data_IF_234233324734
#
_entry.id   IF_234233324734
#
_cell.length_a   1.000
_cell.length_b   1.000
_cell.length_c   1.000
_cell.angle_alpha   90.00
_cell.angle_beta   90.00
_cell.angle_gamma   90.00
#
_symmetry.space_group_name_H-M   'P 1'
#
loop_
_entity.id
_entity.type
_entity.pdbx_description
1 polymer ?
#
# COMPACT_ATOMS: atom_id res chain seq x y z
N UNK A 1 -11.78 -1.38 -2.82
CA UNK A 1 -11.10 -2.30 -1.96
C UNK A 1 -9.38 -1.99 -1.90
N UNK A 2 -8.80 -2.16 -2.94
CA UNK A 2 -7.66 -1.47 -2.57
C UNK A 2 -7.11 0.04 -2.19
N UNK A 3 -8.16 0.93 -2.70
CA UNK A 3 -7.66 2.17 -1.85
C UNK A 3 -8.16 2.29 -0.14
N UNK A 4 -9.00 1.16 -0.44
CA UNK A 4 -9.63 0.99 1.47
C UNK A 4 -8.17 0.35 2.12
N UNK A 5 -7.57 -0.26 1.73
CA UNK A 5 -7.07 -0.93 2.50
C UNK A 5 -5.77 -0.35 2.69
N UNK A 6 -5.18 0.49 1.59
CA UNK A 6 -4.16 1.47 1.42
C UNK A 6 -4.29 2.52 3.10
N UNK A 7 -5.41 2.93 3.14
CA UNK A 7 -6.24 3.62 4.08
C UNK A 7 -6.15 3.24 5.19
N UNK A 8 -6.71 2.07 5.33
CA UNK A 8 -6.52 1.23 6.84
C UNK A 8 -5.29 1.07 7.22
N UNK A 9 -4.54 0.47 6.21
CA UNK A 9 -3.14 0.01 6.80
C UNK A 9 -1.91 1.02 6.94
N UNK A 10 -2.23 2.51 6.80
CA UNK A 10 -2.12 3.71 7.33
C UNK A 10 -2.17 4.04 8.60
N UNK A 11 -3.88 4.19 8.29
CA UNK A 11 -3.90 4.33 9.86
C UNK A 11 -3.49 3.49 11.15
N UNK A 12 -3.37 2.69 10.80
CA UNK A 12 -3.47 1.38 11.71
C UNK A 12 -2.18 0.90 11.93
N UNK A 13 -0.85 1.52 11.21
CA UNK A 13 0.60 1.61 11.70
C UNK A 13 0.22 2.85 12.12
N UNK A 14 0.16 4.01 12.04
CA UNK A 14 0.56 5.20 12.93
C UNK A 14 -0.45 4.82 14.11
N UNK A 15 -2.04 4.66 14.26
CA UNK A 15 -2.33 4.17 15.67
C UNK A 15 -1.15 3.41 16.71
N UNK A 16 -0.87 1.85 16.08
CA UNK A 16 -0.18 1.23 16.30
C UNK A 16 1.15 2.04 17.18
N UNK A 17 1.82 2.67 16.07
CA UNK A 17 3.09 3.54 16.54
C UNK A 17 2.81 4.43 17.71
N UNK A 18 1.60 5.08 17.80
CA UNK A 18 1.32 6.32 18.89
C UNK A 18 1.22 5.72 20.09
N UNK A 19 1.24 3.63 20.34
CA UNK A 19 0.74 3.61 21.54
C UNK A 19 1.98 3.02 21.71
N UNK A 20 3.17 2.16 20.91
CA UNK A 20 4.16 1.93 21.25
C UNK A 20 4.95 1.23 19.73
N UNK A 21 5.84 1.87 19.15
CA UNK A 21 6.48 1.81 17.89
C UNK A 21 6.83 0.18 17.77
N UNK A 22 7.86 -0.33 18.81
CA UNK A 22 8.28 -1.20 19.08
C UNK A 22 6.93 -2.40 19.07
N UNK A 23 6.39 -2.59 19.81
CA UNK A 23 5.08 -3.78 19.92
C UNK A 23 4.32 -3.91 18.46
N UNK A 24 3.83 -2.32 17.99
CA UNK A 24 3.57 -2.17 16.85
C UNK A 24 3.86 -3.10 15.80
N UNK A 25 5.38 -2.70 15.22
CA UNK A 25 6.48 -3.22 14.69
C UNK A 25 6.34 -4.83 14.52
N UNK A 26 6.26 -5.37 16.01
CA UNK A 26 6.42 -6.85 16.15
C UNK A 26 4.94 -7.33 15.81
N UNK A 27 4.20 -6.65 15.94
CA UNK A 27 2.78 -7.03 15.90
C UNK A 27 2.51 -7.65 14.36
N UNK A 28 2.66 -6.49 13.36
CA UNK A 28 2.48 -5.93 12.14
C UNK A 28 3.51 -7.13 11.31
N UNK A 29 5.01 -7.38 12.14
CA UNK A 29 5.36 -8.25 10.97
C UNK A 29 4.85 -9.97 11.74
N UNK A 30 4.77 -9.82 12.50
CA UNK A 30 4.03 -11.36 13.22
C UNK A 30 2.82 -12.02 12.19
N UNK A 31 1.74 -10.87 12.15
CA UNK A 31 0.59 -10.83 11.41
C UNK A 31 0.97 -10.92 9.95
N UNK A 32 1.92 -9.90 9.14
CA UNK A 32 2.40 -10.11 7.94
C UNK A 32 2.68 -11.41 7.58
N UNK A 33 3.69 -12.58 8.41
CA UNK A 33 4.26 -13.43 8.03
C UNK A 33 3.24 -14.75 8.02
N UNK A 34 2.23 -14.89 8.83
CA UNK A 34 1.09 -15.42 9.05
C UNK A 34 0.44 -15.01 7.96
N UNK A 35 0.03 -14.26 7.49
CA UNK A 35 -1.14 -13.75 6.15
C UNK A 35 -0.38 -13.98 4.74
N UNK A 36 0.88 -13.89 4.94
CA UNK A 36 1.74 -14.40 3.40
C UNK A 36 1.13 -15.76 3.40
N UNK A 37 2.18 -16.54 4.85
CA UNK A 37 2.24 -17.80 4.86
C UNK A 37 0.79 -18.38 4.33
N UNK A 38 -0.17 -18.22 5.00
CA UNK A 38 -1.79 -18.22 4.56
C UNK A 38 -1.57 -18.15 3.14
N UNK A 39 -1.68 -17.45 2.54
CA UNK A 39 -1.32 -17.14 1.14
C UNK A 39 -1.11 -18.21 0.25
N UNK A 40 0.69 -18.32 0.24
CA UNK A 40 1.25 -19.04 -0.23
C UNK A 40 0.92 -20.76 -0.20
N UNK A 41 -0.20 -21.09 0.82
CA UNK A 41 -0.74 -22.37 0.90
C UNK A 41 -1.77 -22.08 0.07
N UNK A 42 -2.18 -21.39 -0.52
CA UNK A 42 -3.62 -21.53 -1.23
C UNK A 42 -3.21 -21.53 -2.81
N UNK A 43 -3.62 -22.96 -3.04
CA UNK A 43 -3.88 -23.17 -5.00
C UNK A 43 -4.49 -22.45 -5.59
N UNK A 44 -5.64 -22.00 -5.03
CA UNK A 44 -6.27 -20.94 -5.78
C UNK A 44 -6.63 -19.47 -5.30
N UNK A 45 -7.13 -18.49 -5.71
CA UNK A 45 -7.47 -17.11 -5.90
C UNK A 45 -8.25 -16.96 -4.32
N UNK A 46 -8.07 -16.80 -3.23
CA UNK A 46 -9.06 -16.69 -2.36
C UNK A 46 -9.30 -15.16 -1.68
N UNK A 47 -10.63 -14.42 -2.33
CA UNK A 47 -10.60 -13.24 -1.69
C UNK A 47 -9.80 -12.66 -0.39
N UNK A 48 -10.39 -13.74 0.96
CA UNK A 48 -10.09 -13.51 2.59
C UNK A 48 -8.33 -13.28 2.10
N UNK A 49 -7.35 -14.48 1.56
CA UNK A 49 -6.18 -14.71 1.95
C UNK A 49 -5.74 -13.51 1.38
N UNK A 50 -6.25 -13.03 -0.09
CA UNK A 50 -5.63 -12.14 -0.73
C UNK A 50 -5.78 -11.24 0.03
N UNK A 51 -6.47 -10.64 0.01
CA UNK A 51 -7.14 -9.09 0.86
C UNK A 51 -6.87 -9.22 2.25
N UNK A 52 -6.26 -9.42 2.83
CA UNK A 52 -5.48 -9.88 4.20
C UNK A 52 -4.32 -9.52 4.43
N UNK A 53 -3.24 -10.38 3.32
CA UNK A 53 -2.00 -10.25 3.09
C UNK A 53 -2.21 -8.83 2.73
N UNK A 54 -2.83 -8.56 1.66
CA UNK A 54 -2.61 -6.62 1.10
C UNK A 54 -3.16 -5.82 2.38
N UNK A 55 -3.78 -6.46 3.04
CA UNK A 55 -3.80 -5.40 4.31
C UNK A 55 -2.82 -5.19 5.16
N UNK A 56 -2.09 -6.65 5.44
CA UNK A 56 -0.82 -6.51 6.22
C UNK A 56 0.25 -6.14 5.87
N UNK A 57 0.32 -6.41 4.54
CA UNK A 57 1.50 -5.14 3.57
C UNK A 57 1.33 -4.18 3.55
N UNK A 58 0.43 -3.26 3.80
CA UNK A 58 -0.31 -1.94 4.06
C UNK A 58 0.16 -1.63 5.56
N UNK A 59 -0.03 -2.44 6.59
CA UNK A 59 0.15 -1.98 7.73
C UNK A 59 1.75 -1.87 8.03
N UNK A 60 2.64 -2.86 7.54
CA UNK A 60 4.02 -3.10 7.65
C UNK A 60 4.83 -2.12 6.77
N UNK A 61 4.06 -1.96 5.26
CA UNK A 61 4.86 -0.77 4.64
C UNK A 61 5.02 0.55 5.04
N UNK A 62 4.03 0.98 5.69
CA UNK A 62 3.85 1.90 6.47
C UNK A 62 4.92 1.80 7.63
N UNK A 63 4.68 1.53 8.44
CA UNK A 63 6.26 0.88 9.36
C UNK A 63 7.14 1.10 8.78
N UNK A 64 7.49 0.72 7.76
CA UNK A 64 9.08 0.52 6.70
C UNK A 64 9.04 1.80 6.38
N UNK A 65 8.42 2.33 6.07
CA UNK A 65 8.68 3.83 5.09
C UNK A 65 8.99 4.80 6.11
N UNK A 66 8.07 5.10 8.21
CA UNK A 66 8.17 5.46 8.89
C UNK A 66 9.46 5.23 9.78
N UNK A 67 10.19 4.16 9.77
CA UNK A 67 10.86 4.14 10.60
C UNK A 67 12.36 4.43 10.71
N UNK A 68 12.74 4.87 9.32
CA UNK A 68 13.81 5.52 9.17
C UNK A 68 14.09 7.09 9.43
N UNK A 69 12.49 7.43 9.26
CA UNK A 69 12.38 8.80 9.98
C UNK A 69 12.17 8.88 11.26
N UNK A 70 11.53 8.11 11.76
CA UNK A 70 11.77 8.23 13.62
C UNK A 70 12.72 7.71 13.89
N UNK A 71 13.66 6.79 13.46
CA UNK A 71 14.85 6.35 13.80
C UNK A 71 16.10 6.75 13.79
N UNK A 72 15.84 7.29 12.73
CA UNK A 72 17.35 8.15 11.95
C UNK A 72 17.13 9.18 11.91
N UNK A 73 15.86 10.18 11.34
CA UNK A 73 15.45 11.34 11.47
C UNK A 73 15.55 11.36 10.04
N UNK A 74 15.84 10.76 8.79
CA UNK A 74 15.99 10.71 7.36
C UNK A 74 14.52 11.82 7.03
N UNK A 75 14.96 12.45 5.81
CA UNK A 75 13.55 12.96 5.01
C UNK A 75 13.17 11.57 4.63
N UNK A 76 11.78 11.77 4.16
CA UNK A 76 10.65 11.17 3.77
C UNK A 76 11.09 10.73 1.94
N UNK A 77 11.15 12.00 1.28
CA UNK A 77 12.46 12.35 0.15
C UNK A 77 13.19 11.70 -0.50
N UNK A 78 14.19 11.21 0.55
CA UNK A 78 15.48 10.32 0.57
C UNK A 78 15.01 9.10 0.40
N UNK A 79 14.00 8.84 1.59
CA UNK A 79 13.19 7.27 1.63
C UNK A 79 12.88 6.99 0.67
N UNK A 80 12.05 7.57 0.03
CA UNK A 80 11.39 7.58 -1.18
C UNK A 80 12.49 7.16 -2.60
N UNK A 81 13.14 7.52 -2.73
CA UNK A 81 14.26 7.64 -3.45
C UNK A 81 14.72 5.65 -3.54
N UNK A 82 15.15 6.11 -1.81
CA UNK A 82 15.72 4.36 -1.73
C UNK A 82 14.58 3.09 -2.49
N UNK A 83 13.62 3.27 -1.89
CA UNK A 83 12.63 2.34 -2.53
C UNK A 83 12.15 2.59 -3.88
N UNK A 84 12.32 3.44 -4.38
CA UNK A 84 11.92 3.22 -5.97
C UNK A 84 13.33 2.81 -6.62
N UNK A 85 14.52 3.08 -5.52
CA UNK A 85 15.97 2.47 -6.41
C UNK A 85 15.47 0.54 -6.39
N UNK A 86 14.99 0.31 -5.24
CA UNK A 86 15.04 -0.83 -4.65
C UNK A 86 13.79 -1.33 -5.49
N UNK A 87 12.49 -1.14 -6.14
CA UNK A 87 11.80 -1.09 -6.89
C UNK A 87 11.99 -1.42 -8.13
N UNK A 88 13.02 -1.09 -8.62
CA UNK A 88 13.42 -0.77 -10.27
C UNK A 88 14.46 -2.13 -9.97
N UNK A 89 15.01 -2.15 -9.01
CA UNK A 89 16.15 -3.70 -8.89
C UNK A 89 15.04 -4.80 -9.20
N UNK A 90 14.06 -4.98 -8.40
CA UNK A 90 13.39 -5.69 -7.85
C UNK A 90 12.13 -6.20 -9.53
N UNK A 91 11.96 -5.08 -9.97
CA UNK A 91 11.71 -5.49 -11.42
C UNK A 91 12.54 -5.75 -12.36
N UNK A 92 13.63 -5.31 -12.62
CA UNK A 92 14.39 -5.97 -13.20
C UNK A 92 14.96 -7.25 -13.19
N UNK A 93 14.91 -7.86 -11.72
CA UNK A 93 15.24 -9.30 -11.49
C UNK A 93 13.99 -10.03 -11.88
N UNK A 94 12.91 -9.87 -11.22
CA UNK A 94 11.98 -10.20 -11.91
C UNK A 94 11.46 -10.57 -13.13
N UNK A 95 11.72 -9.37 -13.99
CA UNK A 95 12.08 -9.12 -15.95
C UNK A 95 13.15 -9.99 -15.92
N UNK A 96 14.00 -10.38 -15.75
CA UNK A 96 15.40 -11.04 -16.10
C UNK A 96 15.37 -12.78 -15.36
N UNK A 97 14.27 -12.75 -14.54
CA UNK A 97 14.12 -14.20 -13.94
C UNK A 97 13.13 -14.72 -14.80
N UNK A 98 11.91 -14.01 -14.91
CA UNK A 98 11.04 -14.55 -15.19
C UNK A 98 9.67 -14.17 -17.26
N UNK A 99 11.10 -13.68 -17.59
CA UNK A 99 10.30 -13.27 -18.97
C UNK A 99 9.17 -12.11 -19.13
N UNK A 100 8.48 -11.76 -17.81
CA UNK A 100 7.06 -10.93 -17.64
C UNK A 100 7.26 -10.44 -16.71
N UNK A 101 6.08 -9.08 -16.30
CA UNK A 101 5.67 -8.49 -14.99
C UNK A 101 4.45 -8.48 -15.00
N UNK A 102 3.95 -9.53 -15.68
CA UNK A 102 2.35 -9.55 -16.00
C UNK A 102 1.67 -10.23 -14.81
N UNK A 103 0.62 -9.81 -14.12
CA UNK A 103 0.05 -10.29 -13.05
C UNK A 103 -0.94 -11.49 -13.28
N UNK A 104 -1.21 -11.18 -14.34
CA UNK A 104 -2.00 -12.48 -15.05
C UNK A 104 -1.16 -14.07 -15.16
N UNK A 105 -0.23 -13.60 -15.41
CA UNK A 105 1.11 -15.11 -15.27
C UNK A 105 1.23 -15.27 -14.19
N UNK A 106 1.00 -15.34 -12.71
CA UNK A 106 1.44 -15.93 -11.36
C UNK A 106 0.81 -16.94 -11.37
N UNK A 107 2.08 -18.11 -11.72
CA UNK A 107 1.22 -19.59 -11.59
C UNK A 107 1.85 -20.49 -10.90
N UNK A 108 3.29 -19.67 -10.76
CA UNK A 108 4.34 -20.16 -9.92
C UNK A 108 4.57 -19.21 -8.78
N UNK A 109 4.85 -20.17 -7.38
CA UNK A 109 5.32 -20.00 -6.27
C UNK A 109 6.54 -18.71 -6.65
N UNK A 110 7.86 -18.92 -7.34
CA UNK A 110 8.78 -17.97 -7.53
C UNK A 110 7.82 -16.91 -8.06
N UNK A 111 7.31 -16.75 -9.08
CA UNK A 111 6.32 -15.43 -9.13
C UNK A 111 5.47 -14.81 -7.99
N UNK A 112 4.57 -15.53 -7.33
CA UNK A 112 4.05 -15.22 -6.48
C UNK A 112 5.20 -14.42 -5.58
N UNK A 113 6.11 -14.61 -5.27
CA UNK A 113 7.17 -14.08 -4.13
C UNK A 113 7.90 -13.00 -4.96
N UNK A 114 7.99 -12.95 -6.16
CA UNK A 114 8.32 -11.28 -7.04
C UNK A 114 7.12 -10.35 -7.03
N UNK A 115 5.68 -11.17 -6.82
CA UNK A 115 4.76 -10.60 -6.93
C UNK A 115 4.54 -9.88 -5.48
N UNK A 116 4.65 -10.44 -4.47
CA UNK A 116 4.53 -9.82 -3.06
C UNK A 116 5.80 -9.01 -2.72
N UNK A 117 7.18 -9.21 -3.28
CA UNK A 117 8.11 -8.38 -2.88
C UNK A 117 8.10 -6.66 -3.28
N UNK A 118 7.62 -6.99 -4.82
CA UNK A 118 6.94 -5.30 -5.21
C UNK A 118 6.03 -4.96 -4.72
N UNK A 119 4.96 -5.70 -4.65
CA UNK A 119 3.90 -4.90 -3.95
C UNK A 119 4.40 -4.46 -2.73
N UNK A 120 5.24 -5.15 -1.26
CA UNK A 120 5.20 -4.53 -0.12
C UNK A 120 6.25 -3.40 -0.30
N UNK A 121 7.83 -3.37 -1.34
CA UNK A 121 8.34 -2.63 -1.95
C UNK A 121 7.01 -1.06 -2.29
N UNK A 122 6.05 -1.42 -2.91
CA UNK A 122 5.23 -0.07 -3.49
C UNK A 122 4.78 0.58 -2.74
N UNK A 123 4.11 -0.49 -1.35
CA UNK A 123 3.61 0.16 -0.05
C UNK A 123 4.14 1.13 0.37
N UNK A 124 5.61 0.97 1.09
CA UNK A 124 6.54 1.46 1.49
C UNK A 124 6.81 3.18 0.93
N UNK A 125 7.25 2.64 -0.58
CA UNK A 125 7.71 3.65 -1.72
C UNK A 125 6.39 4.72 -1.59
N UNK A 126 5.59 4.02 -1.30
CA UNK A 126 4.02 4.71 -1.59
C UNK A 126 3.54 5.71 -0.39
N UNK A 127 4.05 5.52 0.79
CA UNK A 127 3.47 5.72 2.26
C UNK A 127 5.27 7.16 2.16
N UNK A 128 6.04 6.97 1.83
CA UNK A 128 7.07 7.78 1.87
C UNK A 128 6.80 8.91 0.46
N UNK A 129 6.57 8.58 -0.17
CA UNK A 129 6.09 9.86 -1.10
C UNK A 129 5.18 10.38 -0.72
N UNK A 130 3.82 9.66 -0.35
CA UNK A 130 2.70 10.97 0.52
C UNK A 130 3.23 11.41 1.02
N UNK A 131 3.82 10.80 2.29
CA UNK A 131 4.19 12.23 3.13
C UNK A 131 5.75 13.18 2.80
N UNK A 132 6.37 12.88 2.00
CA UNK A 132 7.77 13.61 1.49
C UNK A 132 6.95 14.68 0.57
N UNK A 133 5.10 14.78 -0.45
CA UNK A 133 4.86 16.06 -0.48
C UNK A 133 3.85 16.98 0.26
N UNK A 134 3.59 15.88 1.68
CA UNK A 134 2.61 16.64 2.63
C UNK A 134 3.81 17.50 3.39
N UNK A 135 4.75 17.22 4.24
CA UNK A 135 5.44 17.41 4.77
C UNK A 135 7.53 17.85 4.43
N UNK A 136 7.87 17.53 4.17
CA UNK A 136 8.90 17.64 3.23
C UNK A 136 9.16 19.17 2.26
N UNK A 137 7.83 18.88 1.26
CA UNK A 137 7.66 19.89 0.16
C UNK A 137 6.99 20.80 1.00
N UNK A 138 6.10 20.77 2.06
CA UNK A 138 5.32 21.62 3.37
C UNK A 138 3.62 21.65 1.82
N UNK A 139 3.36 20.85 1.21
CA UNK A 139 2.37 21.08 0.62
C UNK A 139 0.88 20.75 1.23
N UNK A 140 1.28 20.04 2.31
CA UNK A 140 -0.06 19.54 2.85
C UNK A 140 -1.16 18.22 2.47
N UNK A 141 -1.32 17.74 3.04
CA UNK A 141 -2.01 16.14 2.47
C UNK A 141 -3.15 16.40 1.86
N UNK A 142 -4.38 17.17 2.64
CA UNK A 142 -5.29 17.24 1.68
C UNK A 142 -4.72 17.99 -0.01
N UNK A 143 -3.93 18.74 -0.26
CA UNK A 143 -3.26 19.27 -1.29
C UNK A 143 -2.65 18.35 -2.01
N UNK A 144 -2.19 17.29 -1.51
CA UNK A 144 -1.43 15.70 -1.93
C UNK A 144 -2.43 15.01 -2.55
N UNK A 145 -3.27 14.88 -2.28
CA UNK A 145 -4.56 14.23 -2.38
C UNK A 145 -5.10 14.64 -4.32
N UNK A 146 -4.63 15.72 -4.47
CA UNK A 146 -5.37 15.91 -5.94
C UNK A 146 -3.89 15.94 -6.74
N UNK A 147 -2.81 16.10 -6.39
CA UNK A 147 -1.71 15.63 -6.63
C UNK A 147 -1.64 14.40 -7.37
N UNK A 148 -1.77 13.46 -6.49
CA UNK A 148 -1.40 11.75 -6.38
C UNK A 148 -3.09 11.16 -7.37
N UNK A 149 -3.81 11.76 -6.77
CA UNK A 149 -4.99 12.00 -7.93
C UNK A 149 -5.26 12.11 -9.05
N UNK A 150 -4.00 13.19 -9.48
CA UNK A 150 -4.48 13.19 -10.77
C UNK A 150 -3.02 11.97 -11.33
N UNK A 151 -1.72 12.17 -10.30
CA UNK A 151 -0.63 10.73 -11.10
C UNK A 151 -1.33 9.47 -11.09
N UNK A 152 -2.63 9.44 -10.30
CA UNK A 152 -3.16 7.65 -10.50
C UNK A 152 -4.23 7.58 -12.17
N UNK A 153 -3.89 8.78 -12.14
CA UNK A 153 -5.07 9.23 -13.45
C UNK A 153 -4.30 8.87 -15.00
N UNK A 154 -3.00 9.62 -14.87
CA UNK A 154 -1.96 9.44 -15.94
C UNK A 154 -2.11 8.16 -16.57
N UNK A 155 -1.51 6.49 -15.92
CA UNK A 155 -2.08 5.55 -16.49
C UNK A 155 -3.04 5.26 -17.83
N UNK A 156 -4.39 5.74 -17.13
CA UNK A 156 -5.71 5.54 -17.83
C UNK A 156 -5.63 6.31 -19.10
N UNK A 157 -4.79 7.43 -19.04
CA UNK A 157 -4.96 8.30 -20.66
C UNK A 157 -3.56 7.60 -21.48
N UNK A 158 -2.43 7.22 -20.71
CA UNK A 158 -1.50 6.58 -21.34
C UNK A 158 -1.73 5.03 -22.01
N UNK A 159 -2.57 4.47 -21.26
CA UNK A 159 -3.25 3.31 -21.59
C UNK A 159 -3.90 3.79 -22.99
N UNK A 160 -4.53 4.73 -23.25
CA UNK A 160 -5.68 5.21 -24.47
C UNK A 160 -4.60 5.72 -25.93
N UNK A 161 -3.21 5.78 -25.38
CA UNK A 161 -2.05 6.26 -26.28
C UNK A 161 -1.48 4.77 -26.58
N UNK A 162 -1.55 4.04 -26.32
CA UNK A 162 -1.10 2.31 -26.53
C UNK A 162 -0.27 2.19 -25.76
N UNK A 163 0.19 2.43 -24.64
CA UNK A 163 0.77 2.15 -23.44
C UNK A 163 0.64 0.80 -22.99
N UNK A 164 1.75 -0.01 -22.75
CA UNK A 164 1.37 -1.27 -22.16
C UNK A 164 0.51 -1.98 -20.67
N UNK A 165 -0.06 -2.79 -20.74
CA UNK A 165 -1.35 -3.27 -19.71
C UNK A 165 -0.51 -3.16 -18.29
N UNK A 166 0.61 -3.51 -18.51
CA UNK A 166 1.69 -4.28 -17.23
C UNK A 166 2.15 -3.08 -16.55
N UNK A 167 2.87 -1.71 -17.69
CA UNK A 167 3.07 -0.62 -16.87
C UNK A 167 2.24 -0.03 -16.25
N UNK A 168 1.10 0.26 -16.82
CA UNK A 168 -0.16 0.97 -16.66
C UNK A 168 -0.65 0.56 -15.64
N UNK A 169 -0.72 -0.66 -15.31
CA UNK A 169 -0.84 -1.79 -14.21
C UNK A 169 -0.33 -1.10 -13.10
N UNK A 170 1.07 -1.16 -12.81
CA UNK A 170 2.18 -1.13 -12.05
C UNK A 170 2.07 0.25 -11.64
N UNK A 171 2.01 1.17 -12.81
CA UNK A 171 1.99 2.98 -12.22
C UNK A 171 0.70 3.01 -11.39
N UNK A 172 -0.52 2.74 -11.83
CA UNK A 172 -1.83 3.01 -10.97
C UNK A 172 -1.43 2.40 -9.87
N UNK A 173 -0.96 1.02 -9.43
CA UNK A 173 -0.56 0.49 -8.51
C UNK A 173 0.19 1.16 -7.33
N UNK A 174 1.25 1.26 -7.85
CA UNK A 174 2.05 2.33 -6.95
C UNK A 174 1.23 3.45 -6.59
N UNK A 175 0.92 4.29 -7.05
CA UNK A 175 0.24 5.55 -7.67
C UNK A 175 -1.15 5.70 -6.08
N UNK A 176 -1.99 4.22 -6.39
CA UNK A 176 -3.18 4.20 -5.21
C UNK A 176 -3.08 4.76 -3.73
N UNK A 177 -1.25 3.85 -3.57
CA UNK A 177 -0.71 4.00 -1.91
C UNK A 177 -0.44 5.42 -1.54
N UNK A 178 0.11 6.40 -2.17
CA UNK A 178 0.20 7.75 -1.59
C UNK A 178 -1.20 8.49 -1.81
N UNK A 179 -2.18 7.96 -2.91
CA UNK A 179 -3.22 8.47 -2.99
C UNK A 179 -4.06 8.70 -1.26
N UNK A 180 -4.14 7.13 -1.44
CA UNK A 180 -4.50 6.50 0.15
C UNK A 180 -4.11 6.90 1.60
N UNK A 181 -2.26 6.93 1.62
CA UNK A 181 -1.93 8.01 2.47
C UNK A 181 -2.93 9.20 2.69
N UNK A 182 -2.60 10.28 1.78
CA UNK A 182 -2.87 11.25 2.05
C UNK A 182 -4.25 11.52 2.30
N UNK A 183 -5.20 10.81 1.77
CA UNK A 183 -6.52 10.42 2.18
C UNK A 183 -6.66 10.22 3.79
N UNK A 184 -6.20 9.49 4.12
CA UNK A 184 -6.11 9.01 5.54
C UNK A 184 -5.67 9.84 6.56
N UNK A 185 -4.32 10.49 6.56
CA UNK A 185 -3.78 11.33 7.14
C UNK A 185 -4.20 12.45 7.46
N UNK A 186 -4.77 13.24 6.39
CA UNK A 186 -6.06 14.18 5.97
C UNK A 186 -7.49 14.07 6.75
N UNK A 187 -7.45 12.73 7.16
CA UNK A 187 -8.97 12.53 7.77
C UNK A 187 -8.31 11.97 9.04
N UNK A 188 -7.38 12.04 9.68
CA UNK A 188 -6.89 11.44 10.63
C UNK A 188 -5.95 12.58 11.37
N UNK A 189 -4.95 13.40 10.98
CA UNK A 189 -4.15 14.34 11.48
C UNK A 189 -4.89 15.44 11.78
N UNK A 190 -4.51 16.12 12.84
CA UNK A 190 -5.21 17.35 13.62
C UNK A 190 -4.76 18.72 13.01
N UNK A 191 -5.30 19.74 12.79
CA UNK A 191 -5.30 20.72 12.22
C UNK A 191 -3.74 21.02 12.08
N UNK A 192 -2.81 21.22 13.16
CA UNK A 192 -1.70 21.41 13.18
C UNK A 192 -0.02 20.82 12.20
N UNK A 193 -0.99 19.36 11.83
CA UNK A 193 -0.62 18.93 10.49
C UNK A 193 -1.47 18.32 9.31
N UNK A 194 -2.14 20.04 9.08
CA UNK A 194 -2.88 20.31 8.13
C UNK A 194 -4.34 18.81 7.82
N UNK A 195 -4.31 18.04 8.82
CA UNK A 195 -5.17 17.41 8.83
C UNK A 195 -6.63 17.80 9.69
N UNK A 196 -8.03 17.27 9.62
CA UNK A 196 -9.68 17.32 9.72
C UNK A 196 -9.49 17.02 11.34
N UNK A 197 -8.67 16.24 12.05
CA UNK A 197 -8.42 15.94 13.63
C UNK A 197 -9.46 14.72 13.76
N UNK A 198 -10.01 14.05 13.00
CA UNK A 198 -10.95 12.55 13.23
C UNK A 198 -10.27 11.76 14.46
N UNK A 199 -8.80 11.54 14.73
CA UNK A 199 -7.68 10.77 15.21
C UNK A 199 -7.72 9.40 14.23
N UNK A 200 -7.11 9.20 14.49
CA UNK A 200 -6.56 7.61 13.67
C UNK A 200 -7.07 6.49 13.99
N UNK A 201 -7.60 6.09 15.40
CA UNK A 201 -8.23 5.36 16.03
C UNK A 201 -9.36 5.00 15.17
N UNK A 202 -9.96 6.13 15.20
CA UNK A 202 -11.87 6.23 14.67
C UNK A 202 -11.48 5.98 12.79
N UNK A 203 -10.94 6.69 12.22
CA UNK A 203 -10.56 6.43 10.80
C UNK A 203 -10.36 4.93 10.77
N UNK A 204 -10.03 4.13 11.59
CA UNK A 204 -8.91 2.59 11.29
C UNK A 204 -10.35 2.25 11.80
N UNK A 205 -11.07 2.29 12.47
CA UNK A 205 -12.32 1.75 12.66
C UNK A 205 -13.34 1.87 11.44
N UNK A 206 -13.44 2.89 10.99
CA UNK A 206 -14.50 3.03 9.80
C UNK A 206 -13.63 2.47 9.34
N UNK A 207 -12.80 2.68 8.52
CA UNK A 207 -12.01 1.65 7.34
C UNK A 207 -12.01 0.60 7.46
N UNK A 208 -11.76 0.13 8.52
CA UNK A 208 -12.01 -1.77 8.37
C UNK A 208 -13.62 -2.10 8.60
N UNK A 209 -14.40 -1.24 9.15
CA UNK A 209 -15.79 -1.95 8.93
C UNK A 209 -16.19 -1.78 7.51
N UNK A 210 -15.70 -0.58 6.58
CA UNK A 210 -16.30 -0.60 4.76
C UNK A 210 -15.40 -1.72 4.51
N UNK A 211 -14.13 -2.30 4.71
CA UNK A 211 -13.27 -3.19 4.16
C UNK A 211 -14.19 -4.70 4.65
N UNK A 212 -14.54 -4.83 5.96
CA UNK A 212 -15.48 -5.83 5.91
C UNK A 212 -16.48 -6.31 5.10
N UNK A 213 -17.47 -4.87 4.79
CA UNK A 213 -18.68 -5.14 4.21
C UNK A 213 -17.90 -5.48 3.15
N UNK A 214 -17.21 -4.61 2.05
CA UNK A 214 -16.76 -5.51 0.94
C UNK A 214 -16.18 -6.68 0.85
N UNK A 215 -15.76 -6.90 1.75
CA UNK A 215 -14.57 -8.43 1.75
C UNK A 215 -15.63 -9.60 1.57
N UNK A 216 -16.94 -9.09 2.35
CA UNK A 216 -18.12 -9.84 2.43
C UNK A 216 -18.86 -10.51 1.32
N UNK A 217 -19.08 -9.07 0.80
CA UNK A 217 -19.66 -8.84 -0.50
C UNK A 217 -18.81 -9.18 -1.41
N UNK A 218 -17.55 -9.39 -1.99
CA UNK A 218 -16.68 -9.79 -2.82
C UNK A 218 -16.56 -11.96 -2.76
N UNK A 219 -16.59 -12.48 -1.23
CA UNK A 219 -16.78 -13.46 -0.82
C UNK A 219 -18.27 -14.02 -1.61
N UNK A 220 -19.33 -12.93 -1.14
CA UNK A 220 -20.10 -14.01 -1.09
C UNK A 220 -20.94 -13.71 -3.18
N UNK A 221 -20.32 -12.96 -3.77
CA UNK A 221 -20.28 -13.00 -5.00
C UNK A 221 -19.58 -13.74 -5.47
N UNK A 222 -18.46 -14.38 -4.98
CA UNK A 222 -17.65 -15.49 -6.01
C UNK A 222 -18.45 -16.82 -5.68
N UNK A 223 -18.82 -17.22 -4.39
CA UNK A 223 -20.15 -18.50 -4.46
C UNK A 223 -21.10 -18.47 -5.29
N UNK A 224 -21.78 -16.97 -5.57
CA UNK A 224 -22.50 -17.10 -6.38
C UNK A 224 -22.53 -17.25 -7.80
N UNK A 225 -21.18 -17.43 -8.06
CA UNK A 225 -20.73 -17.44 -9.72
C UNK A 225 -19.63 -18.97 -9.75
N UNK A 226 -19.76 -20.03 -9.03
CA UNK A 226 -19.24 -21.22 -8.32
C UNK A 226 -20.51 -22.47 -8.57
#
# INVERSE_FOLDING_TARGET
MKLLTTCIGETTADYLSEHDLGIGIAIGAIALVLSLWWQFRSDRYRPVRYWLAVLMVAVVGTALADGPRFILGIPFFVNAIVFAAVLVGLFVWWYAAEGTLSIHSIVTRRREAFYWAVVMVTFGLGTALGDALATDVGLGYFASIFVYGALFAIPLVARRLGASAVACFWCSYTMTRPTGASVSDWLSFGPARGGLGLGTGLVSLIGLSLFALLLAWAVLRERARA
#
